data_IF_380862041496
#
_entry.id   IF_380862041496
#
_cell.length_a   1.000
_cell.length_b   1.000
_cell.length_c   1.000
_cell.angle_alpha   90.00
_cell.angle_beta   90.00
_cell.angle_gamma   90.00
#
_symmetry.space_group_name_H-M   'P 1'
#
loop_
_entity.id
_entity.type
_entity.pdbx_description
1 polymer ?
#
# COMPACT_ATOMS: atom_id res chain seq x y z
N UNK A 1 -33.94 -13.33 -44.51
CA UNK A 1 -33.87 -14.23 -43.28
C UNK A 1 -32.05 -13.52 -42.64
N UNK A 2 -32.33 -12.60 -42.76
CA UNK A 2 -30.94 -11.27 -42.14
C UNK A 2 -31.54 -10.96 -41.06
N UNK A 3 -32.16 -10.77 -40.17
CA UNK A 3 -32.59 -9.53 -39.04
C UNK A 3 -32.44 -9.87 -37.93
N UNK A 4 -32.17 -11.14 -37.17
CA UNK A 4 -32.23 -11.73 -35.84
C UNK A 4 -30.60 -11.19 -35.25
N UNK A 5 -29.44 -11.63 -36.14
CA UNK A 5 -27.95 -11.74 -35.72
C UNK A 5 -27.41 -10.52 -35.74
N UNK A 6 -27.82 -9.39 -36.45
CA UNK A 6 -26.94 -7.80 -36.43
C UNK A 6 -27.99 -7.08 -35.73
N UNK A 7 -29.17 -7.06 -35.06
CA UNK A 7 -29.14 -6.53 -33.77
C UNK A 7 -29.17 -6.93 -32.69
N UNK A 8 -28.47 -8.51 -32.51
CA UNK A 8 -27.85 -9.02 -31.19
C UNK A 8 -26.73 -8.22 -31.26
N UNK A 9 -26.06 -8.33 -31.91
CA UNK A 9 -24.28 -7.60 -31.73
C UNK A 9 -24.44 -6.20 -32.01
N UNK A 10 -25.24 -5.39 -32.56
CA UNK A 10 -25.54 -4.15 -32.42
C UNK A 10 -26.12 -3.46 -30.75
N UNK A 11 -26.72 -4.14 -30.11
CA UNK A 11 -26.90 -3.98 -28.77
C UNK A 11 -26.41 -4.63 -27.81
N UNK A 12 -25.44 -5.72 -28.25
CA UNK A 12 -24.04 -5.67 -27.06
C UNK A 12 -23.11 -5.11 -27.44
N UNK A 13 -22.51 -4.56 -28.28
CA UNK A 13 -21.76 -3.19 -28.60
C UNK A 13 -22.14 -2.00 -27.78
N UNK A 14 -23.04 -1.64 -27.83
CA UNK A 14 -23.83 -0.37 -27.25
C UNK A 14 -23.78 -0.41 -25.96
N UNK A 15 -24.21 -1.48 -25.28
CA UNK A 15 -24.38 -1.66 -24.17
C UNK A 15 -22.87 -1.70 -23.45
N UNK A 16 -22.12 -2.58 -24.40
CA UNK A 16 -20.49 -2.54 -23.68
C UNK A 16 -19.65 -1.25 -23.51
N UNK A 17 -20.36 -0.36 -24.59
CA UNK A 17 -19.29 0.49 -24.89
C UNK A 17 -20.02 1.82 -24.07
N UNK A 18 -21.56 1.91 -23.34
CA UNK A 18 -21.75 2.80 -22.50
C UNK A 18 -21.43 2.10 -20.66
N UNK A 19 -21.24 0.79 -20.99
CA UNK A 19 -20.64 0.28 -19.08
C UNK A 19 -19.07 0.87 -19.13
N UNK A 20 -18.12 0.79 -20.45
CA UNK A 20 -16.92 1.17 -20.06
C UNK A 20 -16.87 2.76 -20.14
N UNK A 21 -17.79 3.27 -21.05
CA UNK A 21 -17.70 4.44 -20.69
C UNK A 21 -18.16 5.05 -18.77
N UNK A 22 -19.06 4.64 -18.74
CA UNK A 22 -19.14 4.68 -16.76
C UNK A 22 -18.33 4.51 -15.88
N UNK A 23 -17.57 3.02 -16.81
CA UNK A 23 -16.75 2.76 -15.56
C UNK A 23 -15.64 4.03 -15.48
N UNK A 24 -15.39 4.40 -16.91
CA UNK A 24 -13.87 5.77 -16.65
C UNK A 24 -14.13 6.70 -16.23
N UNK A 25 -15.49 6.87 -16.42
CA UNK A 25 -16.20 8.13 -15.62
C UNK A 25 -15.69 7.88 -14.11
N UNK A 26 -16.49 7.16 -13.80
CA UNK A 26 -16.37 6.53 -12.07
C UNK A 26 -14.97 6.54 -11.68
N UNK A 27 -13.79 5.63 -12.49
CA UNK A 27 -12.67 5.91 -12.08
C UNK A 27 -12.04 7.40 -12.31
N UNK A 28 -12.39 8.28 -13.16
CA UNK A 28 -11.84 9.44 -13.26
C UNK A 28 -12.30 10.52 -12.08
N UNK A 29 -13.62 10.43 -11.74
CA UNK A 29 -14.35 11.13 -10.54
C UNK A 29 -13.67 10.52 -9.54
N UNK A 30 -13.17 9.37 -9.17
CA UNK A 30 -12.84 8.86 -8.02
C UNK A 30 -10.90 9.40 -8.38
N UNK A 31 -10.36 9.17 -8.67
CA UNK A 31 -9.27 9.44 -8.62
C UNK A 31 -9.10 11.24 -7.87
N UNK A 32 -9.52 12.08 -8.68
CA UNK A 32 -9.93 13.51 -8.33
C UNK A 32 -10.52 13.44 -7.02
N UNK A 33 -11.03 12.76 -6.37
CA UNK A 33 -11.46 12.40 -4.68
C UNK A 33 -10.49 12.00 -3.96
N UNK A 34 -9.85 11.19 -4.55
CA UNK A 34 -8.74 10.25 -3.57
C UNK A 34 -7.49 11.30 -3.42
N UNK A 35 -7.25 12.32 -4.47
CA UNK A 35 -6.61 13.09 -4.65
C UNK A 35 -6.89 14.63 -3.43
N UNK A 36 -8.10 14.90 -3.53
CA UNK A 36 -8.49 15.93 -2.47
C UNK A 36 -8.15 14.96 -0.72
N UNK A 37 -8.74 13.75 -0.95
CA UNK A 37 -8.83 13.40 0.40
C UNK A 37 -7.39 13.26 0.88
N UNK A 38 -6.71 12.69 -0.32
CA UNK A 38 -5.09 12.74 1.04
C UNK A 38 -4.72 14.08 0.65
N UNK A 39 -4.94 15.04 0.49
CA UNK A 39 -4.34 16.35 0.43
C UNK A 39 -5.12 16.95 1.59
N UNK A 40 -6.16 16.62 2.06
CA UNK A 40 -6.85 16.97 3.37
C UNK A 40 -5.96 16.26 4.31
N UNK A 41 -5.42 15.40 4.38
CA UNK A 41 -4.49 14.92 5.54
C UNK A 41 -3.03 15.93 5.77
N UNK A 42 -2.78 16.40 6.93
CA UNK A 42 -1.37 16.62 7.45
C UNK A 42 -0.79 15.44 8.55
N UNK A 43 0.44 14.85 8.00
CA UNK A 43 0.63 13.21 8.94
C UNK A 43 2.32 14.38 9.43
N UNK A 44 2.62 13.89 10.60
CA UNK A 44 3.99 14.22 11.39
C UNK A 44 4.29 13.07 12.10
N UNK A 45 5.78 13.50 11.93
CA UNK A 45 6.03 12.23 12.96
C UNK A 45 7.41 13.21 13.92
N UNK A 46 7.30 13.22 14.99
CA UNK A 46 8.44 14.08 15.55
C UNK A 46 7.82 15.54 15.62
N UNK A 47 6.89 16.39 15.24
CA UNK A 47 6.76 17.42 15.07
C UNK A 47 7.30 18.28 13.80
N UNK A 48 7.91 17.04 13.14
CA UNK A 48 7.71 17.13 11.40
C UNK A 48 7.06 16.79 10.86
N UNK A 49 6.35 17.63 9.90
CA UNK A 49 5.11 17.55 9.04
C UNK A 49 6.12 16.85 7.45
N UNK A 50 5.35 15.58 7.22
CA UNK A 50 5.80 14.80 6.24
C UNK A 50 5.12 15.31 4.74
N UNK A 51 5.62 15.26 3.76
CA UNK A 51 5.69 15.45 2.55
C UNK A 51 4.90 14.41 1.81
N UNK A 52 3.84 14.73 1.39
CA UNK A 52 3.08 14.17 0.78
C UNK A 52 2.96 13.75 -1.07
N UNK A 53 3.37 12.76 -1.54
CA UNK A 53 3.15 12.53 -2.70
C UNK A 53 2.35 12.63 -3.40
N UNK A 54 1.99 13.51 -4.14
CA UNK A 54 0.33 13.81 -4.83
C UNK A 54 -0.07 13.26 -5.57
N UNK A 55 0.82 12.40 -6.88
CA UNK A 55 0.69 11.52 -7.45
C UNK A 55 0.37 10.03 -6.75
N UNK A 56 -0.51 9.33 -7.40
CA UNK A 56 -0.89 8.06 -6.69
C UNK A 56 0.10 7.30 -7.10
N UNK A 57 0.90 6.43 -5.72
CA UNK A 57 1.88 5.17 -5.86
C UNK A 57 1.68 3.91 -6.77
N UNK A 58 0.33 4.01 -6.85
CA UNK A 58 -0.83 2.85 -7.11
C UNK A 58 -2.39 2.79 -7.42
N UNK A 59 -2.64 3.05 -8.78
CA UNK A 59 -4.03 2.33 -8.79
C UNK A 59 -4.79 1.34 -9.28
N UNK A 60 -5.74 0.93 -8.36
CA UNK A 60 -6.15 -0.64 -8.50
C UNK A 60 -8.01 -0.64 -8.58
N UNK A 61 -8.69 -1.76 -8.75
CA UNK A 61 -9.66 -2.20 -8.86
C UNK A 61 -10.28 -3.34 -8.58
N UNK A 62 -10.86 -3.74 -8.09
CA UNK A 62 -11.36 -4.99 -7.72
C UNK A 62 -12.88 -5.45 -7.65
N UNK A 63 -13.09 -5.67 -9.04
CA UNK A 63 -13.91 -6.27 -10.00
C UNK A 63 -14.71 -7.39 -9.60
N UNK A 64 -13.97 -8.24 -9.07
CA UNK A 64 -14.44 -9.36 -8.33
C UNK A 64 -15.08 -9.74 -7.42
N UNK A 65 -15.23 -8.27 -6.41
CA UNK A 65 -16.05 -8.10 -5.38
C UNK A 65 -16.83 -6.86 -5.54
N UNK A 66 -16.79 -5.92 -6.57
CA UNK A 66 -17.89 -4.94 -7.04
C UNK A 66 -17.07 -3.77 -7.85
N UNK A 67 -18.17 -2.74 -7.58
CA UNK A 67 -17.57 -1.64 -8.70
C UNK A 67 -16.67 -0.58 -7.28
N UNK A 68 -15.62 -0.54 -7.43
CA UNK A 68 -14.10 -0.12 -6.02
C UNK A 68 -13.20 -0.13 -6.75
N UNK A 69 -13.09 1.41 -6.42
CA UNK A 69 -11.93 1.82 -7.21
C UNK A 69 -10.62 2.42 -6.05
N UNK A 70 -9.32 2.04 -5.92
CA UNK A 70 -8.83 2.55 -4.74
C UNK A 70 -7.67 3.06 -5.54
N UNK A 71 -6.50 4.05 -4.61
CA UNK A 71 -5.59 4.79 -4.81
C UNK A 71 -4.83 5.10 -3.58
N UNK A 72 -3.58 4.48 -3.92
CA UNK A 72 -2.50 4.84 -2.78
C UNK A 72 -1.46 5.42 -2.97
N UNK A 73 -1.36 6.36 -1.94
CA UNK A 73 -1.08 7.29 -1.46
C UNK A 73 0.23 7.27 -0.55
N UNK A 74 2.08 7.77 -0.85
CA UNK A 74 2.82 7.92 0.35
C UNK A 74 3.19 9.44 1.25
N UNK A 75 3.56 9.51 2.29
CA UNK A 75 3.75 10.61 2.74
C UNK A 75 5.13 10.19 3.19
N UNK A 76 6.15 11.31 3.25
CA UNK A 76 7.68 11.16 2.91
C UNK A 76 8.28 11.77 4.38
N UNK A 77 8.91 11.42 5.31
CA UNK A 77 10.26 12.04 5.74
C UNK A 77 11.55 12.62 5.18
N UNK A 78 11.50 14.03 4.82
CA UNK A 78 12.43 13.91 3.36
C UNK A 78 12.90 12.77 2.29
N UNK A 79 11.95 12.62 1.74
CA UNK A 79 11.86 11.68 1.01
C UNK A 79 12.11 9.99 1.36
N UNK A 80 12.12 9.52 2.35
CA UNK A 80 11.74 8.28 3.12
C UNK A 80 10.33 8.27 3.43
N UNK A 81 10.20 6.80 3.07
CA UNK A 81 8.78 6.91 2.94
C UNK A 81 8.11 6.70 4.42
N UNK A 82 7.59 7.67 5.22
CA UNK A 82 7.14 7.49 6.70
C UNK A 82 5.34 6.59 6.80
N UNK A 83 4.61 6.90 6.26
CA UNK A 83 3.21 6.91 5.97
C UNK A 83 3.28 5.98 4.42
N UNK A 84 1.97 4.99 4.21
CA UNK A 84 1.11 5.12 3.52
C UNK A 84 -0.59 4.83 3.61
N UNK A 85 -1.37 5.15 2.64
CA UNK A 85 -2.39 5.51 2.66
C UNK A 85 -2.98 4.18 1.22
N UNK A 86 -4.27 3.39 1.60
CA UNK A 86 -4.74 2.95 0.81
C UNK A 86 -6.33 4.04 0.82
N UNK A 87 -6.61 4.63 -0.04
CA UNK A 87 -7.61 5.33 -0.48
C UNK A 87 -8.68 4.73 -1.13
N UNK A 88 -10.05 4.44 -1.01
CA UNK A 88 -10.72 3.73 -2.04
C UNK A 88 -12.37 3.93 -1.66
N UNK A 89 -13.20 4.44 -2.74
CA UNK A 89 -14.21 4.08 -2.30
C UNK A 89 -15.19 3.12 -3.32
N UNK A 90 -16.29 2.35 -2.61
CA UNK A 90 -17.47 1.50 -3.56
C UNK A 90 -18.42 2.39 -3.97
N UNK A 91 -18.85 1.81 -4.97
CA UNK A 91 -19.61 2.31 -5.83
C UNK A 91 -20.99 1.21 -5.90
N UNK A 92 -20.48 -0.13 -6.08
CA UNK A 92 -21.40 -1.08 -5.72
C UNK A 92 -20.80 -2.34 -5.32
N UNK A 93 -21.12 -3.39 -4.35
CA UNK A 93 -22.72 -2.76 -3.81
C UNK A 93 -22.83 -1.68 -2.42
N UNK A 94 -21.96 -1.41 -2.34
CA UNK A 94 -21.69 -0.34 -1.38
C UNK A 94 -21.80 1.16 -1.83
N UNK A 95 -21.63 1.86 -1.01
CA UNK A 95 -21.32 3.80 -1.42
C UNK A 95 -20.49 4.32 -0.75
N UNK A 96 -19.67 3.60 0.35
CA UNK A 96 -18.97 3.78 1.39
C UNK A 96 -17.24 4.44 0.86
N UNK A 97 -16.63 5.37 1.49
CA UNK A 97 -15.05 5.80 1.32
C UNK A 97 -14.36 5.03 2.20
N UNK A 98 -13.36 4.65 2.35
CA UNK A 98 -12.39 4.40 3.18
C UNK A 98 -11.09 4.75 2.82
N UNK A 99 -10.36 5.42 3.96
CA UNK A 99 -8.97 5.49 4.14
C UNK A 99 -8.37 4.78 4.93
N UNK A 100 -7.84 3.57 4.57
CA UNK A 100 -6.49 2.42 5.24
C UNK A 100 -4.85 3.13 5.61
N UNK A 101 -4.85 3.37 6.98
CA UNK A 101 -3.25 4.03 7.06
C UNK A 101 -2.43 2.64 7.51
N UNK A 102 -1.21 2.98 7.34
CA UNK A 102 0.23 2.54 8.15
C UNK A 102 0.99 3.21 8.13
N UNK A 103 1.90 3.63 9.57
CA UNK A 103 2.37 4.14 9.51
C UNK A 103 4.08 3.07 9.57
N UNK A 104 5.32 3.23 8.61
CA UNK A 104 6.21 3.17 7.97
C UNK A 104 7.52 3.78 9.00
N UNK A 105 7.27 4.19 9.87
CA UNK A 105 8.32 4.61 10.75
C UNK A 105 8.44 3.91 12.35
N UNK A 106 9.67 4.08 12.76
CA UNK A 106 9.80 3.61 14.17
C UNK A 106 8.97 4.52 15.36
N UNK A 107 8.66 5.75 14.87
CA UNK A 107 8.61 7.03 15.81
C UNK A 107 6.49 7.04 16.05
N UNK A 108 6.95 7.54 17.03
CA UNK A 108 5.43 8.00 17.04
C UNK A 108 4.43 8.55 15.59
N UNK A 109 3.67 9.10 15.16
CA UNK A 109 3.04 9.73 14.27
C UNK A 109 1.81 10.36 14.22
N UNK A 110 1.80 11.07 13.63
CA UNK A 110 0.64 12.02 13.85
C UNK A 110 -0.20 12.28 12.93
N UNK A 111 -1.46 12.30 12.66
CA UNK A 111 -2.80 12.17 11.67
C UNK A 111 -3.90 13.31 11.77
N UNK A 112 -3.72 14.95 11.17
CA UNK A 112 -4.92 14.96 11.17
C UNK A 112 -5.58 15.56 9.68
N UNK A 113 -7.08 15.38 10.30
CA UNK A 113 -8.16 16.08 8.68
C UNK A 113 -9.09 16.88 9.07
N UNK A 114 -8.96 17.86 7.80
CA UNK A 114 -9.74 19.56 8.46
C UNK A 114 -9.54 19.60 10.54
N UNK A 115 -8.35 19.44 11.00
CA UNK A 115 -8.55 19.98 11.93
C UNK A 115 -8.62 18.89 13.26
N UNK A 116 -9.02 17.59 12.63
CA UNK A 116 -9.25 16.86 13.57
C UNK A 116 -8.05 15.52 13.36
N UNK A 117 -7.34 15.39 14.78
CA UNK A 117 -6.91 14.23 15.17
C UNK A 117 -7.97 12.86 14.79
N UNK A 118 -7.25 12.99 13.72
CA UNK A 118 -7.91 11.24 13.26
C UNK A 118 -7.12 10.20 13.53
N UNK A 119 -5.61 10.05 13.90
CA UNK A 119 -4.64 9.08 14.15
C UNK A 119 -3.72 9.73 15.15
N UNK A 120 -3.59 9.03 15.90
CA UNK A 120 -2.25 9.14 16.89
C UNK A 120 -1.86 7.90 17.29
N UNK A 121 -0.84 7.49 16.74
CA UNK A 121 -0.15 6.47 16.86
C UNK A 121 1.00 6.01 17.57
N UNK A 122 1.23 6.06 19.15
CA UNK A 122 2.06 5.72 19.73
C UNK A 122 3.66 4.62 19.42
N UNK A 123 2.95 3.99 18.72
CA UNK A 123 3.88 2.68 18.49
C UNK A 123 4.62 2.84 16.78
N UNK A 124 5.95 2.32 17.43
CA UNK A 124 6.44 1.32 15.92
C UNK A 124 5.65 1.01 14.90
N UNK A 125 5.44 1.40 13.83
CA UNK A 125 4.69 0.74 12.27
C UNK A 125 5.59 -0.37 11.95
N UNK A 126 6.78 -0.34 12.18
CA UNK A 126 7.93 -0.97 11.79
C UNK A 126 9.14 -1.37 12.56
N UNK A 127 9.68 -2.44 12.12
CA UNK A 127 10.78 -2.95 12.74
C UNK A 127 11.68 -3.12 11.75
N UNK A 128 12.88 -2.56 11.79
CA UNK A 128 14.11 -3.16 10.26
C UNK A 128 14.40 -4.15 11.62
N UNK A 129 14.97 -5.18 10.52
CA UNK A 129 15.98 -6.16 10.81
C UNK A 129 16.88 -6.52 9.62
N UNK A 130 18.25 -6.46 10.12
CA UNK A 130 19.62 -6.82 8.36
C UNK A 130 18.74 -8.21 7.62
N UNK A 131 18.67 -7.83 6.58
CA UNK A 131 18.81 -9.47 5.73
C UNK A 131 19.95 -10.55 5.49
N UNK A 132 19.73 -11.86 6.48
CA UNK A 132 20.32 -12.48 6.27
C UNK A 132 21.47 -12.82 5.46
N UNK A 133 22.98 -12.77 5.94
CA UNK A 133 23.69 -13.19 4.67
C UNK A 133 23.20 -12.39 3.16
N UNK A 134 23.10 -10.94 3.24
CA UNK A 134 23.31 -10.29 2.33
C UNK A 134 24.22 -9.70 2.06
N UNK A 135 23.97 -9.72 0.58
CA UNK A 135 25.94 -8.97 -0.18
C UNK A 135 25.64 -7.52 -0.02
N UNK A 136 26.89 -7.11 0.19
CA UNK A 136 26.95 -5.42 0.12
C UNK A 136 26.48 -4.93 -0.80
N UNK A 137 25.77 -3.63 -0.71
CA UNK A 137 24.79 -2.80 -1.50
C UNK A 137 25.85 -2.87 -2.58
N UNK A 138 25.33 -2.51 -4.13
CA UNK A 138 25.90 -2.47 -5.44
C UNK A 138 26.63 -1.15 -5.44
N UNK A 139 27.72 -0.65 -6.48
CA UNK A 139 28.59 0.53 -6.44
C UNK A 139 27.41 1.50 -7.00
N UNK A 140 26.27 1.44 -7.70
CA UNK A 140 25.31 2.33 -7.91
C UNK A 140 23.67 1.65 -7.74
N UNK A 141 23.05 2.83 -7.64
CA UNK A 141 21.65 3.02 -7.49
C UNK A 141 20.77 2.25 -8.39
N UNK A 142 21.02 1.73 -9.27
CA UNK A 142 20.55 0.95 -10.38
C UNK A 142 20.92 -0.61 -9.48
N UNK A 143 22.24 -1.03 -9.44
CA UNK A 143 22.35 -2.55 -9.15
C UNK A 143 21.63 -2.54 -7.83
N UNK A 144 21.64 -1.67 -6.91
CA UNK A 144 21.13 -1.56 -5.16
C UNK A 144 19.71 -2.27 -5.78
N UNK A 145 18.72 -1.64 -6.63
CA UNK A 145 17.72 -1.52 -6.79
C UNK A 145 16.89 -2.78 -7.58
N UNK A 146 18.06 -3.93 -8.34
CA UNK A 146 18.71 -5.26 -9.14
C UNK A 146 18.18 -6.06 -7.82
N UNK A 147 19.60 -5.87 -6.58
CA UNK A 147 19.48 -6.72 -5.15
C UNK A 147 18.24 -6.59 -4.59
N UNK A 148 17.79 -5.52 -4.19
CA UNK A 148 16.70 -5.56 -3.18
C UNK A 148 15.53 -6.45 -4.40
N UNK A 149 15.39 -6.08 -5.64
CA UNK A 149 14.42 -7.00 -6.45
C UNK A 149 13.97 -8.36 -6.13
N UNK A 150 15.51 -9.10 -6.09
CA UNK A 150 16.27 -10.28 -6.05
C UNK A 150 16.07 -10.59 -4.78
N UNK A 151 15.90 -9.68 -3.72
CA UNK A 151 15.88 -9.83 -2.24
C UNK A 151 13.82 -10.24 -2.01
N UNK A 152 13.50 -9.11 -2.42
CA UNK A 152 11.88 -9.11 -1.95
C UNK A 152 11.20 -10.74 -2.65
N UNK A 153 12.05 -11.06 -3.93
CA UNK A 153 10.93 -12.34 -4.18
C UNK A 153 11.79 -13.56 -3.30
N UNK A 154 12.34 -13.45 -2.43
CA UNK A 154 12.66 -14.33 -1.27
C UNK A 154 11.27 -14.59 -0.55
N UNK A 155 10.77 -13.75 -0.24
CA UNK A 155 10.05 -13.11 0.35
C UNK A 155 8.12 -13.87 0.01
N UNK A 156 8.29 -14.98 0.84
CA UNK A 156 6.29 -15.26 0.79
C UNK A 156 5.46 -14.68 1.33
N UNK A 157 4.61 -13.87 0.97
CA UNK A 157 3.66 -13.86 2.37
C UNK A 157 2.45 -14.50 1.94
N UNK A 158 1.70 -14.89 3.05
CA UNK A 158 0.39 -15.52 3.12
C UNK A 158 -0.84 -14.97 4.12
N UNK A 159 -1.90 -14.43 3.69
CA UNK A 159 -3.10 -14.02 4.12
C UNK A 159 -4.29 -15.19 4.69
N UNK A 160 -4.36 -14.88 6.03
CA UNK A 160 -5.71 -15.81 6.43
C UNK A 160 -7.05 -14.72 6.10
N UNK A 161 -8.23 -15.39 5.21
CA UNK A 161 -9.16 -14.85 5.32
C UNK A 161 -10.18 -15.09 6.25
N UNK A 162 -11.23 -14.66 5.94
CA UNK A 162 -12.84 -14.34 7.75
C UNK A 162 -13.15 -15.91 7.20
N UNK A 163 -13.04 -16.74 6.63
CA UNK A 163 -13.98 -18.17 6.03
C UNK A 163 -12.44 -19.06 6.28
N UNK A 164 -11.50 -18.66 6.94
CA UNK A 164 -10.42 -19.64 7.07
C UNK A 164 -9.21 -20.12 6.19
N UNK A 165 -9.44 -19.35 4.93
CA UNK A 165 -9.19 -20.04 3.00
C UNK A 165 -7.57 -19.56 3.26
N UNK A 166 -6.48 -19.50 2.74
CA UNK A 166 -5.55 -18.71 2.69
C UNK A 166 -4.71 -18.45 1.27
N UNK A 167 -4.46 -17.35 1.23
CA UNK A 167 -4.20 -16.41 0.04
C UNK A 167 -2.75 -16.55 -0.01
N UNK A 168 -1.80 -16.68 -0.81
CA UNK A 168 -1.11 -16.36 -1.29
C UNK A 168 -0.72 -15.24 -1.88
N UNK A 169 -0.35 -14.16 -0.66
CA UNK A 169 -0.28 -12.32 -2.01
C UNK A 169 1.45 -12.71 -3.14
N UNK A 170 0.69 -12.28 -4.23
CA UNK A 170 1.60 -11.98 -5.13
C UNK A 170 2.61 -10.47 -5.15
N UNK A 171 3.81 -11.07 -4.93
CA UNK A 171 4.70 -9.30 -5.46
C UNK A 171 4.06 -8.49 -6.27
N UNK A 172 3.86 -7.14 -6.64
CA UNK A 172 3.54 -6.13 -7.59
C UNK A 172 5.01 -6.02 -8.33
N UNK A 173 4.83 -6.04 -9.64
CA UNK A 173 6.10 -6.51 -10.21
C UNK A 173 7.22 -5.07 -10.07
N UNK A 174 6.50 -3.96 -9.75
CA UNK A 174 7.39 -2.76 -9.34
C UNK A 174 7.43 -2.28 -8.26
N UNK A 175 8.07 -2.08 -7.26
CA UNK A 175 8.63 -1.30 -6.06
C UNK A 175 6.88 0.04 -6.44
N UNK A 176 6.00 0.21 -5.21
CA UNK A 176 5.32 1.31 -4.80
C UNK A 176 6.25 2.56 -4.71
N UNK A 177 6.98 2.52 -4.43
CA UNK A 177 7.95 4.10 -4.02
C UNK A 177 9.26 3.78 -4.13
N UNK A 178 10.09 4.68 -4.16
CA UNK A 178 11.88 4.52 -4.32
C UNK A 178 12.39 5.95 -3.87
N UNK A 179 13.41 5.98 -2.99
CA UNK A 179 14.39 6.65 -3.23
C UNK A 179 15.57 6.38 -3.09
N UNK A 180 16.37 7.11 -3.92
CA UNK A 180 17.56 7.37 -4.72
C UNK A 180 18.71 7.64 -4.22
N UNK A 181 18.59 8.90 -3.58
CA UNK A 181 19.50 10.02 -2.61
C UNK A 181 19.14 9.29 -1.15
N UNK A 182 20.28 9.35 -0.50
CA UNK A 182 21.17 9.11 0.82
C UNK A 182 19.83 10.01 1.79
N UNK A 183 19.15 9.72 2.88
CA UNK A 183 18.45 9.87 4.12
C UNK A 183 18.92 9.53 5.04
N UNK A 184 19.20 10.09 6.11
CA UNK A 184 19.71 9.91 7.51
C UNK A 184 20.97 8.55 7.27
N UNK A 185 20.79 7.37 7.69
CA UNK A 185 21.57 6.08 7.65
C UNK A 185 21.21 5.61 6.14
N UNK A 186 20.25 5.56 5.80
CA UNK A 186 19.59 5.03 4.26
C UNK A 186 20.26 5.74 3.16
N UNK A 187 21.07 4.79 2.05
CA UNK A 187 21.74 4.93 1.00
C UNK A 187 20.46 5.11 0.04
N UNK A 188 19.61 4.03 -0.16
CA UNK A 188 18.71 3.85 -1.31
C UNK A 188 17.77 2.84 -0.51
N UNK A 189 16.22 2.98 -0.44
CA UNK A 189 15.44 1.86 -0.67
C UNK A 189 14.14 2.39 -1.26
N UNK A 190 13.80 0.94 -0.95
CA UNK A 190 11.93 0.91 -1.76
C UNK A 190 11.33 0.32 -1.17
N UNK A 191 9.57 0.10 -1.76
CA UNK A 191 8.50 -0.36 -1.04
C UNK A 191 8.10 -1.12 -2.01
N UNK A 192 8.01 -2.15 -1.52
CA UNK A 192 6.91 -3.20 -2.51
C UNK A 192 5.71 -3.71 -1.60
N UNK A 193 4.71 -3.83 -2.51
CA UNK A 193 3.39 -4.96 -2.31
C UNK A 193 3.30 -5.83 -2.78
N UNK A 194 2.73 -6.77 -1.42
CA UNK A 194 2.01 -8.04 -2.34
C UNK A 194 0.92 -7.92 -2.08
N UNK A 195 -0.20 -8.34 -2.80
CA UNK A 195 -1.11 -8.03 -3.48
C UNK A 195 -2.06 -9.10 -3.81
N UNK A 196 -3.31 -8.87 -3.40
CA UNK A 196 -4.47 -10.14 -3.98
C UNK A 196 -5.04 -8.93 -5.32
N UNK A 197 -5.28 -9.62 -6.37
CA UNK A 197 -5.60 -8.97 -7.76
C UNK A 197 -4.31 -7.68 -7.96
N UNK A 198 -4.37 -6.88 -7.23
CA UNK A 198 -3.92 -4.99 -7.20
C UNK A 198 -4.10 -4.48 -6.06
N UNK A 199 -4.92 -5.32 -5.39
CA UNK A 199 -5.02 -4.07 -3.94
C UNK A 199 -3.45 -4.91 -3.33
N UNK A 200 -2.77 -3.81 -2.60
CA UNK A 200 -1.84 -4.34 -1.36
C UNK A 200 -2.55 -4.41 -0.40
N UNK A 201 -1.97 -6.06 0.34
CA UNK A 201 -3.01 -6.57 1.41
C UNK A 201 -1.43 -6.53 2.90
N UNK A 202 -0.32 -6.90 2.06
CA UNK A 202 1.04 -6.20 2.84
C UNK A 202 2.18 -5.61 1.99
N UNK A 203 2.97 -5.11 2.91
CA UNK A 203 4.39 -4.19 2.20
C UNK A 203 5.61 -4.54 3.05
N UNK A 204 6.40 -4.71 1.75
CA UNK A 204 7.96 -5.01 2.35
C UNK A 204 9.31 -3.16 1.87
N UNK A 205 9.32 -3.47 3.04
CA UNK A 205 10.44 -1.94 2.78
C UNK A 205 11.58 -2.45 2.76
N UNK A 206 12.69 -2.02 1.57
CA UNK A 206 14.59 -2.68 1.45
C UNK A 206 14.90 -1.31 2.11
N UNK A 207 16.19 -1.41 2.44
CA UNK A 207 17.28 -0.22 2.45
C UNK A 207 18.38 -1.01 2.76
N UNK A 208 19.49 -0.09 1.80
CA UNK A 208 20.53 -0.18 1.93
C UNK A 208 20.97 0.74 3.21
N UNK A 209 21.98 0.65 3.83
CA UNK A 209 22.26 1.77 5.07
C UNK A 209 23.06 1.77 5.14
N UNK A 210 24.12 2.78 5.45
CA UNK A 210 25.41 2.43 5.53
C UNK A 210 25.84 2.57 6.89
N UNK A 211 26.59 1.02 7.41
CA UNK A 211 27.31 1.06 8.37
C UNK A 211 29.09 0.85 8.48
N UNK A 212 29.78 2.04 8.71
CA UNK A 212 31.37 1.92 8.84
C UNK A 212 31.83 2.08 7.32
N UNK A 213 31.26 2.54 6.36
CA UNK A 213 31.26 2.28 4.64
C UNK A 213 31.25 1.04 4.08
N UNK A 214 30.29 0.53 4.82
CA UNK A 214 29.51 -0.97 3.82
C UNK A 214 28.22 -0.66 3.85
N UNK A 215 27.72 -1.03 2.64
CA UNK A 215 25.91 -0.29 2.79
C UNK A 215 25.40 -2.53 2.92
N UNK A 216 25.21 -2.22 3.93
CA UNK A 216 23.84 -3.12 4.67
C UNK A 216 22.61 -3.27 4.46
N UNK A 217 22.17 -4.67 3.97
CA UNK A 217 20.66 -4.47 3.37
C UNK A 217 19.66 -4.77 4.71
N UNK A 218 18.76 -3.69 5.10
CA UNK A 218 17.83 -4.12 6.19
C UNK A 218 16.10 -4.23 5.37
N UNK A 219 15.74 -4.99 5.97
CA UNK A 219 14.62 -5.22 6.22
C UNK A 219 13.23 -4.84 6.64
N UNK A 220 11.85 -4.55 6.02
CA UNK A 220 10.72 -4.56 7.45
C UNK A 220 9.61 -5.03 6.88
N UNK A 221 8.50 -5.05 7.50
CA UNK A 221 7.01 -5.52 6.97
C UNK A 221 6.29 -4.70 7.79
N UNK A 222 5.08 -4.19 6.70
CA UNK A 222 4.08 -3.78 7.66
C UNK A 222 2.89 -4.21 6.81
N UNK A 223 1.67 -4.48 7.56
CA UNK A 223 0.40 -4.91 6.65
C UNK A 223 -0.04 -4.05 6.46
N UNK A 224 -1.07 -3.98 5.44
CA UNK A 224 -1.74 -3.03 4.59
C UNK A 224 -3.26 -3.40 4.30
N UNK A 225 -3.43 -4.25 5.65
CA UNK A 225 -5.12 -4.58 5.66
C UNK A 225 -5.20 -5.29 6.73
N UNK A 226 -6.30 -5.44 7.83
CA UNK A 226 -6.37 -5.59 9.12
C UNK A 226 -6.91 -7.61 9.14
N UNK A 227 -6.54 -8.36 8.06
CA UNK A 227 -6.80 -9.76 8.03
C UNK A 227 -5.56 -10.25 8.68
N UNK A 228 -5.34 -11.21 9.23
CA UNK A 228 -3.83 -12.20 9.96
C UNK A 228 -3.13 -12.40 8.89
N UNK A 229 -2.12 -12.22 8.51
CA UNK A 229 -0.81 -11.98 7.68
C UNK A 229 0.44 -12.63 8.01
N UNK A 230 1.08 -13.56 7.49
CA UNK A 230 2.76 -13.63 7.75
C UNK A 230 3.33 -13.77 6.58
N UNK A 231 4.62 -13.59 6.78
CA UNK A 231 5.87 -13.73 5.99
C UNK A 231 7.01 -14.70 6.41
N UNK A 232 7.18 -15.32 5.11
CA UNK A 232 8.55 -16.58 5.25
C UNK A 232 9.54 -15.80 4.29
N UNK A 233 10.94 -15.84 4.93
CA UNK A 233 12.29 -15.36 3.85
C UNK A 233 12.54 -16.67 3.32
N UNK A 234 13.29 -17.17 2.59
CA UNK A 234 14.03 -18.59 2.02
C UNK A 234 13.63 -19.88 3.28
N UNK A 235 12.19 -19.85 3.45
CA UNK A 235 11.52 -20.67 3.73
C UNK A 235 11.52 -21.03 5.64
N UNK A 236 11.79 -19.55 6.09
CA UNK A 236 11.97 -19.40 7.93
C UNK A 236 10.64 -17.96 7.78
N UNK A 237 9.87 -18.24 8.69
CA UNK A 237 8.80 -17.44 9.03
C UNK A 237 10.04 -16.56 9.88
N UNK A 238 9.67 -15.08 9.56
CA UNK A 238 10.43 -13.85 10.06
C UNK A 238 9.51 -12.87 10.59
N UNK A 239 8.14 -12.55 9.78
CA UNK A 239 6.89 -11.96 10.37
C UNK A 239 5.54 -12.64 10.49
N UNK A 240 4.79 -12.67 11.71
CA UNK A 240 3.66 -12.66 11.77
C UNK A 240 2.22 -11.60 12.52
N UNK A 241 1.63 -11.18 11.96
CA UNK A 241 0.32 -10.27 12.51
C UNK A 241 -0.62 -11.39 12.48
N UNK A 242 -1.48 -10.76 14.11
CA UNK A 242 -2.70 -11.73 13.94
C UNK A 242 -3.77 -10.50 13.50
N UNK A 243 -5.10 -10.64 13.32
CA UNK A 243 -6.49 -9.86 12.38
C UNK A 243 -6.63 -8.78 13.63
N UNK A 244 -7.01 -7.75 13.11
CA UNK A 244 -7.49 -6.67 14.02
C UNK A 244 -9.00 -6.87 14.19
N UNK A 245 -9.37 -6.82 15.74
CA UNK A 245 -10.51 -6.20 15.61
C UNK A 245 -11.51 -5.14 15.29
N UNK A 246 -12.68 -4.97 15.00
CA UNK A 246 -12.88 -3.47 14.14
C UNK A 246 -12.93 -2.23 15.35
N UNK A 247 -12.47 -2.57 16.50
CA UNK A 247 -12.63 -1.38 17.40
C UNK A 247 -11.12 -1.07 17.50
N UNK A 248 -10.52 -2.31 17.80
CA UNK A 248 -8.71 -1.54 17.02
C UNK A 248 -8.22 -0.92 16.00
N UNK A 249 -8.95 -1.74 14.86
CA UNK A 249 -8.50 -1.04 13.52
C UNK A 249 -8.97 0.45 13.34
N UNK A 250 -10.51 1.12 14.01
CA UNK A 250 -10.93 2.36 13.60
C UNK A 250 -10.21 3.28 15.00
N UNK A 251 -9.56 2.80 15.93
CA UNK A 251 -9.33 3.49 17.05
C UNK A 251 -8.34 4.73 16.44
N UNK A 252 -7.68 4.58 15.32
CA UNK A 252 -6.61 6.06 15.04
C UNK A 252 -5.58 5.64 16.02
N UNK A 253 -5.31 4.90 16.85
CA UNK A 253 -4.62 4.36 17.89
C UNK A 253 -2.86 3.38 17.38
N UNK A 254 -3.43 2.55 16.38
CA UNK A 254 -2.39 1.78 15.85
C UNK A 254 -1.81 1.94 14.53
N UNK A 255 -0.65 1.53 14.39
CA UNK A 255 0.13 1.58 13.08
C UNK A 255 -0.49 1.14 11.61
N UNK A 256 -1.42 0.03 11.61
CA UNK A 256 -2.53 0.35 11.47
C UNK A 256 -4.23 0.98 11.28
N UNK A 257 -4.55 1.79 10.26
CA UNK A 257 -5.92 2.43 10.69
C UNK A 257 -6.83 2.42 9.78
N UNK A 258 -8.03 2.27 9.82
CA UNK A 258 -9.33 2.69 8.94
C UNK A 258 -10.63 3.01 9.10
N UNK A 259 -10.29 4.33 8.64
CA UNK A 259 -11.58 5.33 8.73
C UNK A 259 -12.08 5.12 7.27
N UNK A 260 -13.89 4.92 7.90
CA UNK A 260 -14.42 4.22 7.03
C UNK A 260 -16.09 5.50 7.11
N UNK A 261 -16.34 6.26 5.92
CA UNK A 261 -17.38 7.56 5.76
C UNK A 261 -18.54 6.56 4.99
N UNK A 262 -19.46 6.85 5.56
CA UNK A 262 -21.03 6.94 4.63
C UNK A 262 -21.05 8.03 4.15
N UNK A 263 -21.30 7.76 2.59
CA UNK A 263 -22.01 8.93 1.92
C UNK A 263 -23.45 9.37 3.14
#
# INVERSE_FOLDING_TARGET
MIDRLVIAAVAAVYCCGILAAEDADSAAQFSSLAAEIAESYTLEVEGRVLELRREPVLTWTDPEHGEVYGDVYVWTDQGRPAAIASIYKWYRPYTHSTHEFQSLVTQPIHGTRDDQSDWTCAKPGVQWKPVPMSPPGGQNTAIRLTQMRLIAKKFALEMVNKDGSVDRLRMLSQPLYRFQEPVGDAVQGALFAFARGTDPEALLLLEFRDEGGVNKLYYSLARSNFLATSATYDGQQVWQVKQLSRAIMKSGTEPYTKFVFQD
#
